data_IF_079762186182
#
_entry.id   IF_079762186182
#
_cell.length_a   1.000
_cell.length_b   1.000
_cell.length_c   1.000
_cell.angle_alpha   90.00
_cell.angle_beta   90.00
_cell.angle_gamma   90.00
#
_symmetry.space_group_name_H-M   'P 1'
#
loop_
_entity.id
_entity.type
_entity.pdbx_description
1 polymer ?
#
# COMPACT_ATOMS: atom_id res chain seq x y z
N UNK A 1 4.45 -34.99 -5.71
CA UNK A 1 3.59 -34.28 -4.94
C UNK A 1 2.89 -33.54 -6.30
N UNK A 2 1.62 -32.67 -6.66
CA UNK A 2 0.91 -31.69 -7.50
C UNK A 2 1.81 -30.58 -7.26
N UNK A 3 1.33 -30.46 -8.53
CA UNK A 3 2.17 -29.00 -9.05
C UNK A 3 0.97 -27.51 -8.74
N UNK A 4 1.28 -26.76 -7.75
CA UNK A 4 0.23 -25.49 -7.64
C UNK A 4 -0.15 -25.30 -8.51
N UNK A 5 -1.75 -24.90 -8.53
CA UNK A 5 -2.90 -24.68 -9.84
C UNK A 5 -2.40 -23.46 -10.31
N UNK A 6 -1.32 -22.22 -9.81
CA UNK A 6 -0.78 -20.90 -10.12
C UNK A 6 0.29 -21.33 -10.98
N UNK A 7 1.02 -22.41 -10.93
CA UNK A 7 1.78 -22.75 -11.46
C UNK A 7 1.58 -23.81 -12.86
N UNK A 8 0.47 -24.19 -13.07
CA UNK A 8 -0.39 -25.30 -13.94
C UNK A 8 -1.77 -23.96 -15.10
N UNK A 9 -1.19 -23.83 -16.26
CA UNK A 9 -1.62 -22.73 -17.43
C UNK A 9 -2.94 -23.47 -17.55
N UNK A 10 -3.41 -24.40 -17.00
CA UNK A 10 -4.83 -24.88 -17.55
C UNK A 10 -5.72 -24.28 -16.50
N UNK A 11 -5.08 -24.65 -14.96
CA UNK A 11 -6.17 -24.12 -13.94
C UNK A 11 -5.72 -23.09 -13.41
N UNK A 12 -4.53 -22.14 -13.26
CA UNK A 12 -4.43 -20.32 -13.41
C UNK A 12 -5.78 -19.81 -14.04
N UNK A 13 -6.12 -20.25 -15.02
CA UNK A 13 -7.17 -19.60 -15.68
C UNK A 13 -8.75 -19.38 -14.81
N UNK A 14 -8.90 -20.56 -14.35
CA UNK A 14 -10.15 -20.86 -13.25
C UNK A 14 -9.93 -19.95 -12.20
N UNK A 15 -8.78 -19.98 -11.46
CA UNK A 15 -8.75 -19.10 -10.47
C UNK A 15 -9.57 -17.52 -10.60
N UNK A 16 -10.37 -17.33 -8.79
CA UNK A 16 -11.00 -16.58 -8.74
C UNK A 16 -9.43 -15.11 -8.34
N UNK A 17 -10.12 -13.90 -8.19
CA UNK A 17 -9.51 -12.81 -7.73
C UNK A 17 -9.14 -13.44 -6.32
N UNK A 18 -9.87 -13.83 -5.55
CA UNK A 18 -9.74 -14.16 -4.17
C UNK A 18 -8.38 -15.46 -4.21
N UNK A 19 -8.57 -16.52 -5.05
CA UNK A 19 -7.36 -17.48 -4.93
C UNK A 19 -5.91 -17.04 -5.06
N UNK A 20 -6.34 -15.71 -5.75
CA UNK A 20 -4.55 -15.03 -5.65
C UNK A 20 -4.48 -14.18 -4.43
N UNK A 21 -5.73 -13.80 -3.86
CA UNK A 21 -5.34 -13.09 -2.42
C UNK A 21 -4.73 -13.82 -1.42
N UNK A 22 -5.57 -15.12 -0.86
CA UNK A 22 -5.22 -16.05 0.08
C UNK A 22 -4.13 -16.44 -0.62
N UNK A 23 -3.74 -17.50 -1.34
CA UNK A 23 -3.13 -18.31 -2.06
C UNK A 23 -1.68 -17.60 -2.11
N UNK A 24 -1.56 -16.70 -2.29
CA UNK A 24 -0.21 -15.56 -3.19
C UNK A 24 0.33 -14.54 -2.02
N UNK A 25 -0.74 -13.37 -2.24
CA UNK A 25 -0.38 -12.13 -2.05
C UNK A 25 -0.41 -12.25 -0.47
N UNK A 26 -1.47 -12.81 0.39
CA UNK A 26 -2.19 -12.74 1.48
C UNK A 26 -0.95 -13.07 2.51
N UNK A 27 -0.05 -14.41 2.36
CA UNK A 27 0.79 -14.64 3.51
C UNK A 27 2.09 -13.83 2.49
N UNK A 28 2.68 -13.54 1.59
CA UNK A 28 3.76 -12.98 1.33
C UNK A 28 3.67 -11.02 1.76
N UNK A 29 2.82 -10.61 2.05
CA UNK A 29 2.78 -9.04 2.55
C UNK A 29 2.11 -9.76 3.85
N UNK A 30 1.35 -10.46 4.62
CA UNK A 30 1.62 -11.26 6.36
C UNK A 30 3.20 -11.37 6.32
N UNK A 31 3.66 -11.78 6.36
CA UNK A 31 4.93 -12.28 6.34
C UNK A 31 6.00 -11.18 5.79
N UNK A 32 6.17 -10.49 5.38
CA UNK A 32 7.02 -8.85 5.08
C UNK A 32 6.21 -8.08 6.16
N UNK A 33 4.92 -7.72 6.60
CA UNK A 33 4.52 -7.02 7.11
C UNK A 33 4.52 -7.37 9.26
N UNK A 34 4.78 -8.69 9.41
CA UNK A 34 4.48 -9.72 10.62
C UNK A 34 5.13 -8.76 11.67
N UNK A 35 6.53 -8.10 11.79
CA UNK A 35 7.23 -7.13 12.52
C UNK A 35 7.44 -6.20 12.38
N UNK A 36 6.20 -5.28 11.84
CA UNK A 36 6.02 -4.04 11.93
C UNK A 36 4.77 -3.69 13.07
N UNK A 37 5.02 -2.18 13.31
CA UNK A 37 3.62 -1.60 14.09
C UNK A 37 2.61 -1.35 12.64
N UNK A 38 2.63 -1.84 11.91
CA UNK A 38 1.58 -1.96 10.74
C UNK A 38 0.93 -2.79 10.85
N UNK A 39 -0.57 -2.80 10.72
CA UNK A 39 -1.93 -3.89 10.67
C UNK A 39 -2.20 -3.72 9.13
N UNK A 40 -2.55 -5.04 8.52
CA UNK A 40 -2.89 -5.38 7.51
C UNK A 40 -4.68 -5.32 7.78
N UNK A 41 -5.23 -4.82 7.41
CA UNK A 41 -6.87 -5.09 7.01
C UNK A 41 -7.18 -5.41 5.32
N UNK A 42 -7.67 -6.37 5.56
CA UNK A 42 -8.02 -7.21 3.82
C UNK A 42 -9.60 -7.27 4.22
N UNK A 43 -9.79 -6.67 2.43
CA UNK A 43 -11.53 -7.03 2.41
C UNK A 43 -12.00 -5.64 2.34
N UNK A 44 -13.27 -5.45 1.70
CA UNK A 44 -13.52 -4.10 0.77
C UNK A 44 -14.27 -3.25 2.27
N UNK A 45 -12.78 -2.52 2.63
CA UNK A 45 -12.95 -1.40 4.11
C UNK A 45 -12.95 -0.06 3.42
N UNK A 46 -13.44 0.35 4.15
CA UNK A 46 -13.22 1.93 4.07
C UNK A 46 -12.37 2.86 4.62
N UNK A 47 -11.47 3.98 4.30
CA UNK A 47 -10.67 4.47 4.42
C UNK A 47 -11.15 5.43 5.69
N UNK A 48 -10.13 5.66 6.64
CA UNK A 48 -10.23 6.33 7.82
C UNK A 48 -9.93 7.99 7.91
N UNK A 49 -10.55 8.56 8.79
CA UNK A 49 -9.89 10.05 8.76
C UNK A 49 -9.89 11.03 7.57
N UNK A 50 -10.41 10.48 6.50
CA UNK A 50 -10.73 11.28 5.30
C UNK A 50 -11.81 11.89 5.32
N UNK A 51 -12.31 13.07 4.22
CA UNK A 51 -13.79 13.67 3.88
C UNK A 51 -14.21 12.68 2.87
N UNK A 52 -13.38 12.59 2.02
CA UNK A 52 -13.80 11.26 1.05
C UNK A 52 -13.55 9.90 1.39
N UNK A 53 -14.49 9.13 1.91
CA UNK A 53 -13.80 7.25 2.09
C UNK A 53 -13.91 6.80 1.08
N UNK A 54 -13.30 6.33 0.80
CA UNK A 54 -12.77 5.43 -0.48
C UNK A 54 -13.03 3.97 0.14
N UNK A 55 -13.76 2.87 -1.03
CA UNK A 55 -13.42 1.42 -0.56
C UNK A 55 -12.17 1.04 -1.18
N UNK A 56 -11.19 0.08 -0.15
CA UNK A 56 -9.87 -0.28 -0.61
C UNK A 56 -9.83 -2.06 -0.26
N UNK A 57 -9.13 -3.19 -1.46
CA UNK A 57 -9.42 -3.98 -1.21
C UNK A 57 -8.37 -4.66 0.26
N UNK A 58 -6.88 -3.34 0.51
CA UNK A 58 -6.25 -3.88 1.78
C UNK A 58 -5.73 -2.92 2.07
N UNK A 59 -6.40 -2.32 3.13
CA UNK A 59 -5.57 -1.27 3.84
C UNK A 59 -4.40 -1.65 4.72
N UNK A 60 -3.20 -0.40 5.04
CA UNK A 60 -2.41 -0.74 5.30
C UNK A 60 -2.13 0.27 6.43
N UNK A 61 -2.44 0.25 8.17
CA UNK A 61 -2.88 0.72 8.93
C UNK A 61 -1.95 1.04 10.29
N UNK A 62 -1.95 2.64 10.88
CA UNK A 62 -0.84 2.28 11.80
C UNK A 62 -1.69 2.93 12.65
N UNK A 63 -1.03 2.46 13.82
CA UNK A 63 -1.72 3.63 15.32
C UNK A 63 -0.88 4.04 16.09
N UNK A 64 -1.77 5.18 16.38
CA UNK A 64 -0.63 6.47 17.14
C UNK A 64 -1.70 6.73 18.12
N UNK A 65 -1.63 6.52 19.22
CA UNK A 65 -2.16 7.27 20.67
C UNK A 65 -3.55 7.27 20.57
N UNK A 66 -3.83 5.45 19.69
CA UNK A 66 -5.30 4.84 19.57
C UNK A 66 -5.84 5.17 18.45
N UNK A 67 -5.67 6.28 18.08
CA UNK A 67 -6.00 6.57 16.52
C UNK A 67 -5.37 6.12 15.48
N UNK A 68 -6.07 5.85 14.22
CA UNK A 68 -5.94 4.75 12.99
C UNK A 68 -5.65 5.53 12.15
N UNK A 69 -4.64 5.64 11.70
CA UNK A 69 -4.35 6.17 9.86
C UNK A 69 -3.51 5.14 9.08
N UNK A 70 -4.58 5.57 7.86
CA UNK A 70 -3.92 4.48 6.63
C UNK A 70 -2.22 4.99 6.08
N UNK A 71 -1.24 4.73 5.96
CA UNK A 71 -0.08 4.64 5.54
C UNK A 71 0.22 3.87 4.20
N UNK A 72 -0.59 3.11 3.79
CA UNK A 72 -0.95 2.38 2.34
C UNK A 72 -2.03 1.52 1.76
N UNK A 73 -2.24 1.33 0.37
CA UNK A 73 -3.30 0.66 0.05
C UNK A 73 -2.73 -0.33 -0.73
N UNK A 74 -3.48 -1.61 -1.19
CA UNK A 74 -3.49 -2.21 -2.16
C UNK A 74 -4.88 -2.53 -3.08
N UNK A 75 -5.11 -2.58 -4.39
CA UNK A 75 -6.27 -3.19 -5.30
C UNK A 75 -5.61 -4.17 -5.79
N UNK A 76 -6.62 -5.30 -5.60
CA UNK A 76 -6.57 -6.50 -6.76
C UNK A 76 -7.71 -6.55 -7.65
N UNK A 77 -6.88 -7.36 -8.61
CA UNK A 77 -7.45 -7.76 -9.76
C UNK A 77 -7.44 -9.00 -10.30
N UNK A 78 -8.23 -9.74 -10.30
CA UNK A 78 -8.19 -10.84 -11.23
C UNK A 78 -7.02 -11.56 -12.27
N UNK A 79 -7.19 -9.71 -13.56
CA UNK A 79 -6.83 -9.83 -14.46
C UNK A 79 -7.10 -8.09 -15.02
N UNK A 80 -5.36 -8.08 -15.80
CA UNK A 80 -5.20 -6.73 -16.30
C UNK A 80 -5.91 -6.72 -17.60
N UNK A 81 -7.33 -5.74 -18.09
CA UNK A 81 -7.70 -5.46 -18.87
C UNK A 81 -7.05 -3.82 -19.04
N UNK A 82 -6.97 -3.46 -20.03
CA UNK A 82 -6.02 -2.21 -20.02
C UNK A 82 -6.97 -0.95 -19.28
N UNK A 83 -8.43 -1.08 -20.20
CA UNK A 83 -9.48 0.04 -19.36
C UNK A 83 -9.59 -0.51 -17.69
N UNK A 84 -9.57 -1.71 -17.30
CA UNK A 84 -10.06 -1.37 -15.99
C UNK A 84 -8.91 -1.08 -14.83
N UNK A 85 -7.53 -1.88 -15.84
CA UNK A 85 -6.49 -1.42 -14.76
C UNK A 85 -5.89 0.16 -14.69
N UNK A 86 -6.32 0.57 -15.88
CA UNK A 86 -6.01 2.15 -15.76
C UNK A 86 -7.17 2.72 -14.95
N UNK A 87 -8.62 2.37 -14.64
CA UNK A 87 -9.35 2.76 -13.63
C UNK A 87 -9.02 2.82 -12.60
N UNK A 88 -8.47 1.79 -11.96
CA UNK A 88 -8.25 0.71 -10.75
C UNK A 88 -6.91 1.71 -10.33
N UNK A 89 -6.27 1.96 -11.44
CA UNK A 89 -5.14 2.51 -11.08
C UNK A 89 -5.09 4.48 -10.79
N UNK A 90 -6.28 5.32 -11.53
CA UNK A 90 -7.07 6.06 -10.64
C UNK A 90 -7.35 6.03 -9.28
N UNK A 91 -8.47 5.08 -9.26
CA UNK A 91 -8.74 5.34 -7.98
C UNK A 91 -7.85 4.94 -6.88
N UNK A 92 -6.77 4.17 -7.14
CA UNK A 92 -5.88 4.05 -5.79
C UNK A 92 -4.66 5.21 -6.20
N UNK A 93 -4.59 5.94 -6.98
CA UNK A 93 -3.84 7.22 -7.08
C UNK A 93 -5.16 7.99 -6.30
N UNK A 94 -6.30 8.58 -6.43
CA UNK A 94 -7.04 9.46 -5.46
C UNK A 94 -7.29 9.06 -3.86
N UNK A 95 -7.28 7.84 -3.84
CA UNK A 95 -7.12 7.16 -2.47
C UNK A 95 -6.05 7.69 -1.92
N UNK A 96 -4.71 7.14 -2.27
CA UNK A 96 -3.12 7.47 -2.01
C UNK A 96 -3.00 9.15 -1.54
N UNK A 97 -3.98 10.01 -2.43
CA UNK A 97 -4.37 11.44 -2.38
C UNK A 97 -4.76 11.99 -0.81
N UNK A 98 -6.03 11.40 -0.61
CA UNK A 98 -6.76 11.64 0.84
C UNK A 98 -6.09 11.36 1.70
N UNK A 99 -5.39 10.05 2.06
CA UNK A 99 -4.78 9.92 2.66
C UNK A 99 -3.32 10.02 3.14
N UNK A 100 -3.10 10.83 2.27
CA UNK A 100 -2.06 12.20 2.17
C UNK A 100 -2.59 13.63 3.03
N UNK A 101 -3.60 13.83 2.00
CA UNK A 101 -4.41 15.17 2.51
C UNK A 101 -4.38 14.90 4.55
N UNK A 102 -4.93 13.43 5.22
CA UNK A 102 -5.31 13.57 6.43
C UNK A 102 -3.26 13.44 7.13
N UNK A 103 -2.51 13.00 6.15
CA UNK A 103 -1.43 13.38 6.85
C UNK A 103 -0.76 14.72 7.17
N UNK A 104 -0.90 15.69 6.09
CA UNK A 104 -0.64 17.00 6.33
C UNK A 104 -1.60 17.86 6.87
N UNK A 105 -3.09 17.67 6.94
CA UNK A 105 -3.57 17.56 8.30
C UNK A 105 -2.72 17.64 9.52
N UNK A 106 -2.32 16.65 9.65
CA UNK A 106 -2.17 16.14 11.18
C UNK A 106 -0.87 17.03 11.36
N UNK A 107 -0.07 16.45 10.34
CA UNK A 107 1.25 17.24 10.42
C UNK A 107 1.75 18.97 10.59
N UNK A 108 0.46 19.74 9.86
CA UNK A 108 0.52 21.13 9.39
C UNK A 108 1.82 21.71 8.94
N UNK A 109 2.44 20.78 8.38
CA UNK A 109 3.36 21.31 7.87
C UNK A 109 3.24 20.64 6.01
N UNK A 110 3.95 21.64 4.93
CA UNK A 110 4.06 20.58 3.79
C UNK A 110 5.81 19.77 3.83
N UNK A 111 5.48 18.43 3.94
CA UNK A 111 6.26 18.02 4.18
C UNK A 111 6.76 17.42 2.51
N UNK A 112 7.52 18.07 1.65
CA UNK A 112 7.72 17.90 0.57
C UNK A 112 8.46 16.34 0.59
N UNK A 113 8.93 15.29 1.80
CA UNK A 113 10.21 14.30 1.63
C UNK A 113 8.31 13.33 1.86
N UNK A 114 7.37 13.10 2.17
CA UNK A 114 6.61 12.07 2.49
C UNK A 114 5.92 11.57 0.90
N UNK A 115 6.46 10.23 0.91
CA UNK A 115 5.67 9.43 -0.23
C UNK A 115 4.88 8.14 0.52
N UNK A 116 3.80 8.37 -0.55
CA UNK A 116 2.73 7.99 -0.38
C UNK A 116 2.93 6.81 -0.96
N UNK A 117 2.95 5.38 -0.87
CA UNK A 117 3.21 3.85 -1.41
C UNK A 117 1.91 3.10 -1.44
N UNK A 118 1.29 2.60 -2.78
CA UNK A 118 -0.15 2.06 -3.56
C UNK A 118 0.21 0.84 -3.87
N UNK A 119 -0.02 -0.23 -3.85
CA UNK A 119 0.03 -1.56 -4.79
C UNK A 119 -1.15 -1.77 -5.83
N UNK A 120 -1.04 -1.56 -6.80
CA UNK A 120 -2.09 -2.14 -7.96
C UNK A 120 -1.39 -3.80 -8.04
N UNK A 121 -2.24 -4.95 -8.03
CA UNK A 121 -2.09 -6.02 -8.07
C UNK A 121 -3.11 -6.76 -9.27
N UNK A 122 -2.41 -7.54 -10.31
CA UNK A 122 -3.67 -8.22 -10.73
C UNK A 122 -2.79 -10.03 -11.13
N UNK A 123 -3.75 -10.87 -10.62
CA UNK A 123 -3.16 -12.54 -10.47
C UNK A 123 -1.95 -12.04 -10.49
N UNK A 124 -0.80 -12.70 -10.52
CA UNK A 124 0.59 -12.92 -10.21
C UNK A 124 1.35 -11.87 -10.59
N UNK A 125 0.87 -10.49 -11.39
CA UNK A 125 1.67 -9.25 -11.19
C UNK A 125 1.40 -7.99 -11.16
N UNK A 126 1.98 -7.14 -10.57
CA UNK A 126 1.90 -5.78 -9.87
C UNK A 126 2.33 -4.44 -10.62
N UNK A 127 1.87 -3.39 -9.52
CA UNK A 127 2.99 -2.39 -9.98
C UNK A 127 3.27 -1.49 -8.93
N UNK A 128 3.74 -1.41 -8.40
CA UNK A 128 4.53 -0.33 -7.29
C UNK A 128 3.73 1.57 -8.08
N UNK A 129 3.18 2.11 -7.01
CA UNK A 129 3.14 3.95 -7.43
C UNK A 129 3.27 4.37 -6.17
N UNK A 130 3.59 5.56 -6.50
CA UNK A 130 4.36 6.37 -5.28
C UNK A 130 3.28 7.81 -5.76
N UNK A 131 2.89 8.08 -4.75
CA UNK A 131 2.23 9.66 -4.68
C UNK A 131 2.61 10.69 -3.55
N UNK A 132 2.95 11.86 -4.05
CA UNK A 132 4.08 12.93 -3.27
C UNK A 132 3.40 13.88 -3.35
N UNK A 133 2.83 14.85 -1.92
CA UNK A 133 2.61 15.96 -2.44
C UNK A 133 3.84 17.37 -2.88
N UNK A 134 3.88 18.04 -3.73
CA UNK A 134 5.16 18.35 -4.48
C UNK A 134 5.02 19.96 -4.04
N UNK A 135 3.68 20.46 -3.57
CA UNK A 135 3.75 21.96 -3.46
C UNK A 135 1.45 21.68 -2.79
N UNK A 136 2.07 22.78 -2.39
CA UNK A 136 0.04 22.88 -1.40
C UNK A 136 -0.60 22.66 -3.26
N UNK A 137 -1.62 21.62 -3.27
CA UNK A 137 -2.50 21.38 -3.71
C UNK A 137 -2.07 20.34 -5.08
N UNK A 138 -0.77 20.42 -4.77
CA UNK A 138 0.36 19.57 -6.41
C UNK A 138 0.92 18.35 -5.96
N UNK A 139 -0.26 17.22 -6.49
CA UNK A 139 0.17 15.97 -6.48
C UNK A 139 1.09 15.38 -7.53
N UNK A 140 2.50 14.08 -7.34
CA UNK A 140 2.52 13.88 -8.36
C UNK A 140 2.32 11.91 -8.46
N UNK A 141 2.14 11.38 -9.12
CA UNK A 141 2.03 9.91 -8.90
C UNK A 141 2.77 9.49 -9.73
N UNK A 142 3.75 8.22 -9.31
CA UNK A 142 5.03 7.74 -10.34
C UNK A 142 4.61 6.34 -9.98
N UNK A 143 4.85 5.62 -11.28
CA UNK A 143 5.68 4.18 -11.03
C UNK A 143 6.52 4.02 -10.60
N UNK A 144 7.46 3.48 -9.44
CA UNK A 144 8.53 3.13 -8.65
C UNK A 144 9.52 1.94 -9.33
N UNK A 145 8.68 1.42 -9.98
CA UNK A 145 9.57 0.02 -10.29
C UNK A 145 9.29 -0.31 -11.96
N UNK A 146 9.73 -1.15 -12.55
CA UNK A 146 9.40 -2.36 -13.25
C UNK A 146 8.41 -3.19 -13.00
N UNK A 147 7.31 -3.42 -13.39
CA UNK A 147 6.49 -4.51 -13.00
C UNK A 147 6.85 -5.58 -12.32
N UNK A 148 6.53 -5.56 -11.36
CA UNK A 148 6.44 -6.79 -10.19
C UNK A 148 5.73 -8.12 -10.88
N UNK A 149 6.25 -9.08 -11.13
CA UNK A 149 6.38 -10.13 -11.67
C UNK A 149 6.74 -11.36 -10.76
N UNK A 150 5.53 -12.58 -10.20
CA UNK A 150 6.50 -14.00 -9.96
C UNK A 150 6.91 -14.77 -11.03
N UNK A 151 8.12 -15.28 -10.51
CA UNK A 151 8.50 -16.24 -11.36
C UNK A 151 7.56 -17.40 -12.16
N UNK A 152 7.65 -17.60 -13.11
CA UNK A 152 7.02 -18.50 -13.49
C UNK A 152 7.69 -19.37 -14.29
N UNK A 153 8.96 -19.27 -14.48
CA UNK A 153 9.72 -20.15 -15.13
C UNK A 153 10.91 -20.67 -13.99
N UNK A 154 11.67 -21.23 -14.47
CA UNK A 154 12.91 -21.94 -13.47
C UNK A 154 14.21 -21.24 -13.74
N UNK A 155 13.81 -20.48 -15.16
CA UNK A 155 15.01 -19.24 -15.26
C UNK A 155 14.63 -17.79 -15.10
N UNK A 156 13.52 -17.59 -14.75
CA UNK A 156 13.06 -16.44 -14.02
C UNK A 156 12.75 -16.55 -12.39
N UNK A 157 13.21 -17.84 -11.77
CA UNK A 157 13.23 -17.41 -10.78
C UNK A 157 14.13 -16.56 -9.79
N UNK A 158 15.50 -16.26 -9.75
CA UNK A 158 16.08 -15.76 -8.71
C UNK A 158 15.99 -13.91 -9.47
N UNK A 159 16.01 -13.83 -10.85
CA UNK A 159 15.56 -12.38 -11.26
C UNK A 159 14.66 -11.98 -11.01
N UNK A 160 13.35 -12.51 -10.73
CA UNK A 160 11.85 -12.05 -10.94
C UNK A 160 11.56 -12.15 -9.05
N UNK A 161 12.05 -12.93 -8.47
CA UNK A 161 12.05 -13.36 -6.88
C UNK A 161 12.83 -12.23 -6.27
N UNK A 162 14.26 -11.69 -6.83
CA UNK A 162 14.29 -10.40 -6.55
C UNK A 162 13.63 -9.66 -6.10
N UNK A 163 13.32 -8.85 -7.97
CA UNK A 163 12.66 -7.68 -8.13
C UNK A 163 11.30 -7.84 -7.50
N UNK A 164 11.00 -8.85 -6.95
CA UNK A 164 9.23 -9.17 -5.88
C UNK A 164 9.98 -8.50 -4.45
N UNK A 165 11.09 -9.21 -4.03
CA UNK A 165 11.10 -8.97 -2.60
C UNK A 165 11.57 -7.43 -2.22
N UNK A 166 12.58 -6.88 -3.51
CA UNK A 166 12.69 -6.02 -3.35
C UNK A 166 11.97 -4.92 -3.36
N UNK A 167 11.02 -4.84 -4.42
CA UNK A 167 10.17 -4.26 -4.34
C UNK A 167 8.54 -4.02 -2.85
N UNK A 168 8.51 -5.02 -2.38
CA UNK A 168 7.76 -5.30 -1.73
C UNK A 168 8.39 -4.68 -0.30
N UNK A 169 9.92 -5.08 0.52
CA UNK A 169 10.24 -4.45 1.17
C UNK A 169 10.46 -3.00 1.23
N UNK A 170 10.83 -2.81 -0.28
CA UNK A 170 10.69 -0.83 -0.23
C UNK A 170 9.52 -0.35 -0.07
N UNK A 171 8.61 -0.82 -0.65
CA UNK A 171 7.15 -0.81 0.04
C UNK A 171 6.81 -0.25 1.35
N UNK A 172 7.23 -1.63 2.71
CA UNK A 172 7.19 -1.61 3.83
C UNK A 172 7.97 -0.87 4.34
N UNK A 173 9.26 -0.15 3.65
CA UNK A 173 10.04 0.62 4.65
C UNK A 173 9.56 2.03 4.54
N UNK A 174 9.10 2.53 3.19
CA UNK A 174 8.44 3.68 2.69
C UNK A 174 6.94 3.77 4.03
N UNK A 175 6.21 2.92 3.72
CA UNK A 175 5.10 2.84 4.80
C UNK A 175 5.34 3.05 6.21
N UNK A 176 6.45 2.65 6.96
CA UNK A 176 7.13 2.73 7.83
C UNK A 176 7.43 3.94 8.11
N UNK A 177 8.41 4.56 7.31
CA UNK A 177 9.20 6.15 7.62
C UNK A 177 7.49 6.59 7.80
N UNK A 178 6.42 6.90 6.64
CA UNK A 178 5.66 7.87 6.81
C UNK A 178 4.90 7.31 7.84
N UNK A 179 4.94 6.31 8.77
CA UNK A 179 4.01 5.95 10.05
C UNK A 179 5.32 7.21 10.85
N UNK A 180 6.77 6.67 10.65
CA UNK A 180 7.35 7.50 11.80
C UNK A 180 7.40 9.15 12.11
N UNK A 181 7.39 9.76 10.97
CA UNK A 181 6.98 10.84 10.59
C UNK A 181 6.11 11.01 11.70
N UNK A 182 4.65 10.47 11.12
CA UNK A 182 3.45 11.08 11.94
C UNK A 182 3.76 10.68 13.16
N UNK A 183 4.14 9.74 14.12
CA UNK A 183 4.01 9.86 15.19
C UNK A 183 4.71 11.15 15.93
N UNK A 184 5.81 11.14 15.26
CA UNK A 184 7.00 11.71 15.90
C UNK A 184 6.49 13.41 15.96
N UNK A 185 5.61 13.64 15.08
CA UNK A 185 4.52 15.06 15.12
C UNK A 185 3.67 14.94 15.66
N UNK A 186 2.96 14.14 15.83
CA UNK A 186 1.87 13.81 17.42
C UNK A 186 2.22 13.98 18.68
N UNK A 187 3.92 13.18 19.11
CA UNK A 187 4.03 13.18 20.63
C UNK A 187 4.20 14.87 20.04
N UNK A 188 5.32 15.55 19.88
CA UNK A 188 5.19 16.73 19.79
C UNK A 188 4.31 18.14 20.32
N UNK A 189 3.46 17.71 19.10
CA UNK A 189 1.83 18.42 19.54
C UNK A 189 1.56 17.98 20.58
N UNK A 190 1.68 16.66 21.51
CA UNK A 190 0.64 16.62 22.88
C UNK A 190 1.55 16.89 24.04
N UNK A 191 2.83 17.02 23.88
CA UNK A 191 3.62 17.40 24.60
C UNK A 191 3.09 18.91 24.72
N UNK A 192 3.53 19.42 23.92
CA UNK A 192 2.82 21.35 23.76
C UNK A 192 1.59 21.59 24.06
N UNK A 193 0.86 20.38 23.87
CA UNK A 193 -0.59 20.90 24.14
C UNK A 193 -0.97 20.92 25.83
N UNK A 194 -0.30 19.65 26.42
CA UNK A 194 -0.29 19.42 27.99
C UNK A 194 0.74 20.87 28.38
N UNK A 195 1.67 21.98 28.11
CA UNK A 195 2.52 22.63 28.53
C UNK A 195 1.66 23.99 28.43
N UNK A 196 0.74 24.42 28.01
CA UNK A 196 -0.25 25.19 27.84
C UNK A 196 -1.67 24.95 28.29
N UNK A 197 -2.14 23.45 29.10
CA UNK A 197 -3.03 23.59 29.78
C UNK A 197 -3.12 23.85 31.28
N UNK A 198 -1.87 23.41 31.79
CA UNK A 198 -1.33 24.35 33.11
C UNK A 198 -1.52 25.53 33.75
N UNK A 199 -2.59 26.80 33.27
CA UNK A 199 -2.42 27.89 33.84
C UNK A 199 -4.28 28.61 34.16
#
# INVERSE_FOLDING_TARGET
MSVPEFFNNNEIVCCSEQDFIIKVWGPILSEIFKQTKLTLRWGDTTMENTTAPFKVDLRVICTINGDRYDVGFAEFAKNFTAPKAQKDRVKLILEGKEALNTVFKVNGEHVPDIEFYTLQIAGLKGHLISITLQSNGLYTAQNINNRIRFPLTNNDIFDQTSHLIKAIIKCKVVMRNTYAGFKSKLIKRSIVGTMFEDK
#
